data_IF_821262261099
#
_entry.id   IF_821262261099
#
_cell.length_a   1.000
_cell.length_b   1.000
_cell.length_c   1.000
_cell.angle_alpha   90.00
_cell.angle_beta   90.00
_cell.angle_gamma   90.00
#
_symmetry.space_group_name_H-M   'P 1'
#
loop_
_entity.id
_entity.type
_entity.pdbx_description
1 polymer ?
#
# COMPACT_ATOMS: atom_id res chain seq x y z
N UNK A 1 18.62 -7.44 23.29
CA UNK A 1 17.92 -5.74 22.71
C UNK A 1 16.39 -6.15 22.57
N UNK A 2 15.56 -4.72 22.66
CA UNK A 2 14.39 -5.30 22.84
C UNK A 2 13.85 -4.89 21.03
N UNK A 3 13.69 -5.84 20.24
CA UNK A 3 13.68 -5.63 19.25
C UNK A 3 12.68 -3.98 19.14
N UNK A 4 12.90 -3.56 17.72
CA UNK A 4 12.35 -2.02 16.98
C UNK A 4 11.31 -2.51 16.53
N UNK A 5 9.88 -1.65 17.06
CA UNK A 5 8.47 -1.99 16.41
C UNK A 5 8.99 -2.20 15.14
N UNK A 6 8.00 -3.12 13.90
CA UNK A 6 7.81 -2.67 12.95
C UNK A 6 7.11 -1.25 12.37
N UNK A 7 7.22 -0.71 11.02
CA UNK A 7 6.74 0.31 10.56
C UNK A 7 6.18 0.42 9.20
N UNK A 8 5.13 0.53 9.13
CA UNK A 8 3.62 0.41 8.02
C UNK A 8 3.79 1.86 7.22
N UNK A 9 3.90 2.12 6.37
CA UNK A 9 3.71 3.09 5.49
C UNK A 9 2.16 2.73 4.84
N UNK A 10 1.04 3.87 4.81
CA UNK A 10 0.31 3.64 3.67
C UNK A 10 -0.38 4.24 3.09
N UNK A 11 -0.42 4.74 1.87
CA UNK A 11 -0.38 5.19 0.49
C UNK A 11 -1.91 5.06 -0.06
N UNK A 12 -2.39 6.44 0.71
CA UNK A 12 -4.00 6.78 0.50
C UNK A 12 -4.50 7.34 -0.70
N UNK A 13 -4.90 6.94 -2.01
CA UNK A 13 -5.29 7.50 -2.97
C UNK A 13 -6.65 8.13 -2.90
N UNK A 14 -7.08 8.24 -2.30
CA UNK A 14 -8.50 9.15 -2.17
C UNK A 14 -8.58 10.46 -2.93
N UNK A 15 -9.93 10.40 -3.86
CA UNK A 15 -10.07 11.62 -4.49
C UNK A 15 -10.06 12.55 -3.78
N UNK A 16 -11.00 12.41 -2.89
CA UNK A 16 -11.68 13.61 -2.01
C UNK A 16 -10.69 14.41 -1.11
N UNK A 17 -11.07 15.61 -1.18
CA UNK A 17 -10.00 16.46 -0.16
C UNK A 17 -10.41 16.73 1.04
N UNK A 18 -11.68 16.61 1.14
CA UNK A 18 -12.08 16.68 2.61
C UNK A 18 -12.11 14.63 3.22
N UNK A 19 -12.39 14.80 4.29
CA UNK A 19 -12.75 13.55 5.34
C UNK A 19 -13.79 12.73 4.93
N UNK A 20 -14.33 11.54 5.57
CA UNK A 20 -15.19 10.73 5.90
C UNK A 20 -15.40 9.83 3.97
N UNK A 21 -14.15 9.54 3.34
CA UNK A 21 -14.24 8.62 2.26
C UNK A 21 -14.24 6.80 2.68
N UNK A 22 -14.49 6.13 2.17
CA UNK A 22 -14.76 4.76 2.31
C UNK A 22 -13.64 4.61 2.70
N UNK A 23 -12.29 4.22 1.19
CA UNK A 23 -11.25 3.94 1.36
C UNK A 23 -10.22 4.60 2.90
N UNK A 24 -10.80 6.28 3.31
CA UNK A 24 -9.85 6.62 4.61
C UNK A 24 -10.70 5.33 5.58
N UNK A 25 -12.01 5.11 5.61
CA UNK A 25 -12.07 4.44 6.36
C UNK A 25 -11.97 3.35 6.84
N UNK A 26 -11.64 2.12 5.69
CA UNK A 26 -10.71 1.73 5.37
C UNK A 26 -9.19 1.41 6.06
N UNK A 27 -8.74 2.84 5.45
CA UNK A 27 -7.11 2.82 6.10
C UNK A 27 -7.36 3.07 7.82
N UNK A 28 -8.15 3.87 8.24
CA UNK A 28 -8.59 3.90 9.65
C UNK A 28 -8.64 2.25 10.65
N UNK A 29 -9.21 1.86 10.07
CA UNK A 29 -9.93 0.06 10.28
C UNK A 29 -8.39 -0.51 10.68
N UNK A 30 -7.49 -0.18 9.50
CA UNK A 30 -6.34 -1.00 9.38
C UNK A 30 -5.79 -0.12 10.29
N UNK A 31 -5.11 1.21 10.35
CA UNK A 31 -4.56 1.63 11.38
C UNK A 31 -4.66 1.07 12.69
N UNK A 32 -5.81 0.54 13.13
CA UNK A 32 -6.16 0.47 14.74
C UNK A 32 -5.85 -1.05 14.79
N UNK A 33 -5.68 -1.54 13.53
CA UNK A 33 -5.26 -2.81 14.10
C UNK A 33 -3.57 -2.85 13.90
N UNK A 34 -3.38 -2.52 13.06
CA UNK A 34 -1.43 -2.56 13.04
C UNK A 34 -1.33 -1.67 14.38
N UNK A 35 -1.78 -0.54 14.97
CA UNK A 35 -1.60 0.06 16.35
C UNK A 35 -1.72 -1.26 17.35
N UNK A 36 -2.45 -2.15 17.52
CA UNK A 36 -3.10 -3.18 18.36
C UNK A 36 -1.92 -4.44 18.35
N UNK A 37 -1.05 -4.62 17.00
CA UNK A 37 -0.69 -5.58 16.84
C UNK A 37 1.09 -4.82 16.88
N UNK A 38 1.24 -3.76 17.69
CA UNK A 38 2.36 -3.28 17.78
C UNK A 38 3.13 -2.53 16.65
N UNK A 39 2.46 -2.29 15.28
CA UNK A 39 3.16 -1.72 14.32
C UNK A 39 2.95 -0.30 14.43
N UNK A 40 4.20 0.44 13.96
CA UNK A 40 4.15 2.08 13.90
C UNK A 40 3.61 2.60 12.41
N UNK A 41 2.50 2.88 12.49
CA UNK A 41 1.69 3.22 10.78
C UNK A 41 1.77 4.61 10.73
N UNK A 42 2.06 5.37 9.44
CA UNK A 42 2.15 6.86 8.77
C UNK A 42 1.27 6.45 7.45
N UNK A 43 0.40 7.48 7.35
CA UNK A 43 -0.34 7.56 6.31
C UNK A 43 -0.08 8.90 5.69
N UNK A 44 0.18 9.06 4.48
CA UNK A 44 0.49 9.57 2.91
C UNK A 44 -0.84 9.49 2.50
N UNK A 45 -1.51 11.00 2.64
CA UNK A 45 -2.92 11.23 1.67
C UNK A 45 -2.38 11.71 -0.02
N UNK A 46 -2.41 10.87 -0.71
CA UNK A 46 -1.82 11.71 -1.82
C UNK A 46 -2.14 12.42 -2.42
N UNK A 47 -3.70 12.62 -2.41
CA UNK A 47 -4.30 14.02 -2.73
C UNK A 47 -3.95 15.23 -2.04
N UNK A 48 -3.13 15.16 -1.15
CA UNK A 48 -2.47 16.99 -0.62
C UNK A 48 -0.76 16.58 -0.81
N UNK A 49 -0.38 15.57 -1.81
CA UNK A 49 0.94 15.76 -2.17
C UNK A 49 1.09 16.18 -3.90
N UNK A 50 1.74 16.74 -4.21
CA UNK A 50 2.09 16.91 -5.49
C UNK A 50 3.09 16.21 -6.50
N UNK A 51 2.71 15.45 -6.49
CA UNK A 51 3.51 14.07 -7.41
C UNK A 51 3.62 14.37 -8.32
N UNK A 52 5.03 14.95 -9.24
CA UNK A 52 4.67 14.96 -10.74
C UNK A 52 4.72 13.40 -11.61
N UNK A 53 4.65 13.71 -12.79
CA UNK A 53 4.74 12.69 -13.39
C UNK A 53 6.12 12.83 -14.12
N UNK A 54 6.62 11.80 -14.09
CA UNK A 54 7.97 11.17 -14.52
C UNK A 54 9.06 9.77 -13.78
N UNK A 55 9.71 9.80 -14.32
CA UNK A 55 10.43 8.43 -13.77
C UNK A 55 11.70 8.67 -13.10
N UNK A 56 12.09 9.38 -13.09
CA UNK A 56 13.42 9.80 -12.02
C UNK A 56 12.84 9.77 -10.15
N UNK A 57 13.89 9.91 -9.03
CA UNK A 57 13.75 10.04 -7.88
C UNK A 57 12.80 11.71 -7.32
N UNK A 58 13.18 12.84 -8.26
CA UNK A 58 13.06 13.99 -8.66
C UNK A 58 12.41 14.69 -9.93
N UNK A 59 11.47 15.05 -9.89
CA UNK A 59 11.22 16.15 -11.41
C UNK A 59 11.49 17.42 -11.11
N UNK A 60 11.90 17.66 -10.32
CA UNK A 60 12.35 19.59 -9.94
C UNK A 60 11.56 19.80 -8.79
N UNK A 61 11.48 21.31 -9.02
CA UNK A 61 10.73 22.21 -8.32
C UNK A 61 9.68 21.93 -7.62
N UNK A 62 9.09 21.59 -6.56
CA UNK A 62 7.75 21.53 -6.02
C UNK A 62 7.23 19.94 -6.10
N UNK A 63 7.98 19.14 -6.91
CA UNK A 63 7.56 17.46 -6.73
C UNK A 63 8.22 16.70 -5.29
N UNK A 64 6.84 16.47 -4.57
CA UNK A 64 6.87 15.92 -3.36
C UNK A 64 7.31 14.46 -3.20
N UNK A 65 7.27 14.11 -4.34
CA UNK A 65 7.52 11.97 -4.88
C UNK A 65 8.97 11.77 -3.98
N UNK A 66 10.47 12.85 -3.88
CA UNK A 66 11.44 12.60 -3.19
C UNK A 66 10.83 12.14 -1.67
N UNK A 67 10.39 13.06 -0.85
CA UNK A 67 9.57 12.47 0.89
C UNK A 67 8.97 11.01 0.34
N UNK A 68 8.30 10.62 -0.29
CA UNK A 68 7.90 9.37 -0.56
C UNK A 68 7.66 8.29 -0.47
N UNK A 69 9.42 8.60 -1.54
CA UNK A 69 10.26 7.45 -1.99
C UNK A 69 11.27 7.57 -1.16
N UNK A 70 11.60 8.09 -0.13
CA UNK A 70 12.31 8.05 1.39
C UNK A 70 11.35 7.23 2.33
N UNK A 71 10.04 7.41 2.41
CA UNK A 71 9.11 7.08 3.49
C UNK A 71 8.74 5.57 2.86
N UNK A 72 9.00 4.77 1.74
CA UNK A 72 8.73 3.67 1.45
C UNK A 72 10.53 2.74 1.10
N UNK A 73 11.28 3.51 0.82
CA UNK A 73 12.75 2.61 1.17
C UNK A 73 13.13 2.56 2.53
N UNK A 74 11.93 3.08 3.77
CA UNK A 74 11.99 3.51 4.90
C UNK A 74 11.22 2.09 5.91
N UNK A 75 10.21 2.20 5.37
CA UNK A 75 9.03 1.22 5.58
C UNK A 75 9.25 -0.12 6.04
N UNK A 76 8.52 -1.02 6.78
CA UNK A 76 8.99 -2.80 6.50
C UNK A 76 7.66 -3.07 6.10
N UNK A 77 6.44 -2.46 5.74
CA UNK A 77 5.61 -2.90 5.28
C UNK A 77 5.00 -1.87 4.70
N UNK A 78 4.50 -1.68 3.76
CA UNK A 78 4.05 -1.12 2.79
C UNK A 78 2.59 -1.14 2.07
N UNK A 79 1.46 -0.50 2.33
CA UNK A 79 -0.47 -0.97 1.87
C UNK A 79 -0.32 0.23 1.07
N UNK A 80 -1.25 -0.07 -0.26
CA UNK A 80 -1.50 0.65 -1.11
C UNK A 80 -2.89 1.02 -0.89
N UNK A 81 -3.43 2.01 -0.89
CA UNK A 81 -4.93 2.20 -0.32
C UNK A 81 -5.44 3.13 -1.79
N UNK A 82 -6.27 2.40 -2.40
CA UNK A 82 -7.08 2.92 -3.51
C UNK A 82 -8.33 2.74 -3.44
N UNK A 83 -9.52 3.80 -3.78
CA UNK A 83 -10.98 3.39 -4.36
C UNK A 83 -10.52 2.68 -5.64
N UNK A 84 -12.13 1.79 -5.79
CA UNK A 84 -11.91 1.29 -7.35
C UNK A 84 -12.85 2.96 -8.07
N UNK A 85 -12.04 3.47 -9.56
CA UNK A 85 -12.79 4.58 -10.19
C UNK A 85 -12.33 4.16 -11.56
N UNK A 86 -13.44 3.73 -12.47
CA UNK A 86 -13.85 4.01 -14.02
C UNK A 86 -12.32 3.44 -14.64
N UNK A 87 -12.08 2.35 -14.40
CA UNK A 87 -10.90 1.58 -14.91
C UNK A 87 -10.55 0.11 -14.86
N UNK A 88 -9.87 -0.57 -15.50
CA UNK A 88 -8.77 -1.18 -15.31
C UNK A 88 -8.04 -1.50 -13.80
N UNK A 89 -7.66 0.00 -13.36
CA UNK A 89 -6.97 0.13 -12.64
C UNK A 89 -7.45 0.75 -10.95
N UNK A 90 -6.02 0.71 -10.12
CA UNK A 90 -6.57 2.13 -8.96
C UNK A 90 -6.91 3.46 -9.56
N UNK A 91 -6.83 4.55 -8.40
CA UNK A 91 -7.05 5.96 -8.53
C UNK A 91 -6.15 6.09 -9.33
N UNK A 92 -6.32 7.57 -10.20
CA UNK A 92 -5.03 8.08 -11.02
C UNK A 92 -3.82 8.66 -10.30
N UNK A 93 -4.29 8.95 -8.44
CA UNK A 93 -3.06 9.24 -7.77
C UNK A 93 -2.41 7.91 -7.43
N UNK A 94 -2.79 7.08 -7.17
CA UNK A 94 -2.23 5.76 -6.75
C UNK A 94 -1.32 5.05 -8.42
N UNK A 95 -2.10 4.97 -9.38
CA UNK A 95 -1.79 5.26 -10.87
C UNK A 95 0.01 6.09 -11.05
N UNK A 96 -0.24 7.18 -10.56
CA UNK A 96 1.05 8.31 -10.29
C UNK A 96 1.66 7.80 -9.79
N UNK A 97 1.22 7.23 -8.02
CA UNK A 97 2.35 6.55 -7.36
C UNK A 97 3.39 5.48 -7.97
N UNK A 98 2.53 4.20 -8.74
CA UNK A 98 3.27 3.37 -9.04
C UNK A 98 4.01 3.85 -10.53
N UNK A 99 3.80 4.36 -11.47
CA UNK A 99 4.43 4.81 -12.32
C UNK A 99 6.36 6.09 -11.77
N UNK A 100 5.27 6.30 -10.56
CA UNK A 100 6.91 6.64 -9.92
C UNK A 100 7.94 6.00 -9.44
N UNK A 101 7.62 4.79 -8.63
CA UNK A 101 8.43 3.98 -8.72
C UNK A 101 9.23 3.31 -9.33
N UNK A 102 9.29 3.75 -10.79
CA UNK A 102 10.14 3.11 -11.79
C UNK A 102 11.84 3.76 -11.57
N UNK A 103 11.93 5.26 -10.74
CA UNK A 103 13.08 5.51 -10.03
C UNK A 103 13.23 4.44 -9.21
N UNK A 104 12.68 3.12 -8.55
CA UNK A 104 13.63 2.09 -7.87
C UNK A 104 14.42 1.04 -8.71
N UNK A 105 13.79 0.96 -9.91
CA UNK A 105 14.25 -0.01 -11.08
C UNK A 105 15.46 0.70 -11.63
N UNK A 106 15.23 1.90 -11.98
CA UNK A 106 16.31 2.26 -12.34
C UNK A 106 17.32 2.68 -11.24
N UNK A 107 17.67 2.81 -10.03
CA UNK A 107 18.20 2.69 -8.97
C UNK A 107 19.21 1.48 -8.89
N UNK A 108 18.09 0.21 -9.47
CA UNK A 108 18.16 -0.88 -8.70
C UNK A 108 19.30 -1.19 -10.05
N UNK A 109 19.04 -1.03 -11.17
CA UNK A 109 20.07 -1.18 -12.57
C UNK A 109 21.35 -1.02 -12.41
N UNK A 110 21.24 0.31 -11.71
CA UNK A 110 22.71 1.15 -11.95
C UNK A 110 23.57 0.55 -10.64
N UNK A 111 22.89 0.24 -9.05
CA UNK A 111 23.62 -0.25 -7.89
C UNK A 111 23.73 -1.59 -7.77
N UNK A 112 22.75 -2.43 -8.39
CA UNK A 112 22.77 -3.44 -8.10
C UNK A 112 21.86 -4.25 -6.86
N UNK A 113 21.34 -3.17 -6.02
CA UNK A 113 20.57 -3.31 -4.87
C UNK A 113 19.62 -2.94 -4.63
N UNK A 114 18.01 -3.35 -4.64
CA UNK A 114 17.10 -3.32 -4.18
C UNK A 114 16.92 -2.51 -2.75
N UNK A 115 15.98 -1.11 -2.95
CA UNK A 115 15.93 -0.80 -1.28
C UNK A 115 14.67 -1.04 -1.36
N UNK A 116 13.69 -2.27 -2.06
CA UNK A 116 12.53 -2.70 -1.33
C UNK A 116 12.12 -3.84 -1.24
N UNK A 117 13.01 -4.72 -2.05
CA UNK A 117 13.52 -5.76 -0.96
C UNK A 117 13.10 -5.84 0.42
N UNK A 118 12.78 -7.45 0.99
CA UNK A 118 12.40 -7.64 2.04
C UNK A 118 11.41 -6.77 3.03
N UNK A 119 10.59 -6.48 2.40
CA UNK A 119 9.45 -5.32 2.46
C UNK A 119 7.98 -6.39 2.41
N UNK A 120 7.20 -6.17 3.41
CA UNK A 120 6.15 -6.94 2.77
C UNK A 120 5.01 -5.39 2.23
N UNK A 121 4.07 -6.68 1.42
CA UNK A 121 3.28 -5.78 0.59
C UNK A 121 1.54 -5.84 1.12
N UNK A 122 0.75 -4.69 1.16
CA UNK A 122 -0.50 -4.82 1.09
C UNK A 122 -1.57 -4.31 0.11
N UNK A 123 -2.60 -4.28 -0.20
CA UNK A 123 -3.78 -3.41 -0.92
C UNK A 123 -5.31 -3.24 -0.03
N UNK A 124 -5.39 -2.29 0.16
CA UNK A 124 -6.75 -1.38 0.59
C UNK A 124 -7.68 -1.42 -0.64
N UNK A 125 -8.50 -1.68 -0.59
CA UNK A 125 -9.52 -0.89 -1.97
C UNK A 125 -11.12 -0.96 -1.70
N UNK A 126 -11.66 0.37 -1.97
CA UNK A 126 -13.34 0.39 -2.09
C UNK A 126 -14.00 0.74 -3.04
N UNK A 127 -15.03 0.23 -3.12
CA UNK A 127 -15.55 0.48 -4.88
C UNK A 127 -17.05 0.19 -4.32
N UNK A 128 -17.85 1.14 -4.99
CA UNK A 128 -19.22 1.17 -4.90
C UNK A 128 -20.16 0.04 -5.62
N UNK A 129 -19.30 -0.85 -6.00
CA UNK A 129 -20.08 -2.42 -7.00
C UNK A 129 -19.55 -3.17 -7.25
N UNK A 130 -17.93 -3.23 -8.35
CA UNK A 130 -17.51 -3.97 -8.32
C UNK A 130 -15.67 -3.75 -8.93
N UNK A 131 -14.81 -3.82 -8.91
CA UNK A 131 -13.76 -4.10 -9.55
C UNK A 131 -12.10 -4.07 -8.59
N UNK A 132 -12.60 -4.61 -6.96
CA UNK A 132 -11.54 -4.87 -5.69
C UNK A 132 -10.41 -5.58 -6.23
N UNK A 133 -10.73 -6.58 -7.14
CA UNK A 133 -9.61 -7.83 -7.17
C UNK A 133 -8.90 -7.02 -8.42
N UNK A 134 -9.28 -6.64 -9.38
CA UNK A 134 -8.82 -6.09 -10.53
C UNK A 134 -8.34 -4.89 -10.30
N UNK A 135 -8.31 -3.58 -8.95
CA UNK A 135 -7.40 -2.93 -8.85
C UNK A 135 -6.33 -3.62 -7.50
N UNK A 136 -6.80 -4.34 -6.73
CA UNK A 136 -5.64 -5.68 -6.47
C UNK A 136 -4.56 -6.04 -7.65
N UNK A 137 -5.11 -6.93 -7.97
CA UNK A 137 -4.13 -7.28 -9.37
C UNK A 137 -3.43 -6.64 -9.63
N UNK A 138 -3.59 -4.95 -10.52
CA UNK A 138 -2.90 -3.76 -11.01
C UNK A 138 -1.49 -3.73 -9.80
N UNK A 139 -2.13 -2.98 -8.58
CA UNK A 139 -1.06 -3.02 -7.58
C UNK A 139 0.02 -4.25 -7.27
N UNK A 140 -0.70 -5.56 -7.01
CA UNK A 140 -0.16 -6.11 -6.62
C UNK A 140 1.14 -6.85 -7.56
N UNK A 141 0.79 -6.85 -8.62
CA UNK A 141 1.46 -7.29 -10.36
C UNK A 141 2.66 -6.04 -9.85
N UNK A 142 2.64 -4.60 -9.74
CA UNK A 142 3.38 -3.86 -10.32
C UNK A 142 4.36 -3.91 -8.84
N UNK A 143 3.93 -4.13 -7.67
CA UNK A 143 4.79 -4.18 -6.24
C UNK A 143 5.50 -5.46 -6.35
N UNK A 144 5.14 -6.55 -6.75
CA UNK A 144 5.81 -8.13 -6.70
C UNK A 144 7.37 -7.79 -7.30
N UNK A 145 7.10 -7.18 -8.49
CA UNK A 145 7.73 -7.07 -10.09
C UNK A 145 9.40 -6.00 -9.29
N UNK A 146 8.47 -5.44 -8.17
CA UNK A 146 9.79 -4.29 -7.70
C UNK A 146 10.29 -4.66 -6.35
N UNK A 147 10.05 -5.84 -6.66
CA UNK A 147 10.50 -7.13 -5.16
C UNK A 147 9.65 -6.68 -3.67
N UNK A 148 8.11 -6.40 -3.52
CA UNK A 148 7.96 -6.17 -2.55
C UNK A 148 7.56 -7.87 -2.74
N UNK A 149 7.18 -8.21 -1.18
CA UNK A 149 6.82 -9.61 -0.73
C UNK A 149 5.11 -9.58 -0.35
N UNK A 150 4.02 -10.39 -1.03
CA UNK A 150 3.00 -10.59 -0.58
C UNK A 150 2.52 -11.69 0.55
N UNK A 151 2.10 -11.47 1.68
CA UNK A 151 1.33 -12.82 2.45
C UNK A 151 0.27 -13.35 1.41
N UNK A 152 -0.73 -14.43 1.95
CA UNK A 152 -1.99 -15.01 2.14
C UNK A 152 -2.93 -13.72 2.57
N UNK A 153 -3.71 -13.56 1.52
CA UNK A 153 -5.15 -12.62 1.65
C UNK A 153 -4.58 -10.70 2.30
N UNK A 154 -3.29 -10.54 1.70
CA UNK A 154 -2.77 -9.47 1.05
C UNK A 154 -3.67 -8.39 0.57
N UNK A 155 -5.02 -8.48 0.17
CA UNK A 155 -5.63 -7.54 -0.20
C UNK A 155 -7.42 -7.55 0.94
N UNK A 156 -7.61 -6.39 1.29
CA UNK A 156 -8.32 -6.42 1.95
C UNK A 156 -8.99 -5.29 1.27
N UNK A 157 -10.60 -5.27 1.31
CA UNK A 157 -11.55 -5.05 0.52
C UNK A 157 -12.99 -4.75 0.62
N UNK A 158 -13.45 -3.52 0.49
CA UNK A 158 -15.45 -3.65 0.30
C UNK A 158 -15.82 -3.20 -0.83
N UNK A 159 -16.71 -3.77 -1.13
CA UNK A 159 -17.61 -3.42 -2.25
C UNK A 159 -18.77 -3.59 -1.97
N UNK A 160 -19.97 -2.64 -2.88
CA UNK A 160 -21.26 -2.51 -2.48
C UNK A 160 -22.09 -3.74 -3.28
N UNK A 161 -22.99 -3.78 -3.51
CA UNK A 161 -24.28 -4.20 -4.11
C UNK A 161 -25.03 -2.86 -5.60
N UNK A 162 -24.73 -3.58 -6.50
CA UNK A 162 -25.46 -3.09 -7.58
C UNK A 162 -26.68 -1.87 -7.70
N UNK A 163 -26.59 -0.69 -7.85
CA UNK A 163 -27.83 -0.10 -7.32
C UNK A 163 -27.98 0.40 -6.00
N UNK A 164 -26.85 0.53 -5.30
CA UNK A 164 -27.53 0.91 -4.06
C UNK A 164 -26.42 2.55 -3.75
N UNK A 165 -27.26 3.36 -3.88
CA UNK A 165 -27.05 4.66 -3.59
C UNK A 165 -25.81 5.23 -3.07
N UNK A 166 -25.64 4.44 -1.66
CA UNK A 166 -24.79 4.86 -0.61
C UNK A 166 -23.37 4.06 -0.22
N UNK A 167 -22.29 4.62 -0.32
CA UNK A 167 -21.23 3.42 -0.10
C UNK A 167 -21.24 3.75 1.39
N UNK A 168 -20.57 2.94 2.18
CA UNK A 168 -20.58 2.65 3.84
C UNK A 168 -19.89 3.71 4.20
N UNK A 169 -20.20 4.33 5.30
CA UNK A 169 -19.41 5.10 6.12
C UNK A 169 -18.52 4.70 6.68
N UNK A 170 -17.47 5.24 8.01
CA UNK A 170 -16.86 4.77 8.79
C UNK A 170 -17.84 3.56 9.64
N UNK A 171 -18.55 3.60 10.15
CA UNK A 171 -19.61 3.42 11.02
C UNK A 171 -20.13 2.11 10.61
N UNK A 172 -20.56 2.36 9.22
CA UNK A 172 -20.82 1.10 8.79
C UNK A 172 -20.29 0.20 8.33
N UNK A 173 -18.80 0.15 7.95
CA UNK A 173 -17.19 -0.30 7.50
C UNK A 173 -17.19 -1.25 8.85
N UNK A 174 -16.80 -0.17 9.98
CA UNK A 174 -16.73 -1.12 11.21
C UNK A 174 -17.79 -1.87 11.37
N UNK A 175 -19.05 -1.94 11.19
CA UNK A 175 -20.05 -2.69 11.67
C UNK A 175 -20.30 -3.87 10.63
N UNK A 176 -19.75 -3.92 9.75
CA UNK A 176 -19.41 -5.32 8.51
C UNK A 176 -18.48 -6.04 8.93
N UNK A 177 -19.18 -7.21 9.87
CA UNK A 177 -18.04 -8.68 10.08
C UNK A 177 -17.09 -8.98 9.25
N UNK A 178 -18.04 -8.72 8.00
CA UNK A 178 -16.71 -9.64 6.88
C UNK A 178 -15.36 -8.65 6.89
N UNK A 179 -15.83 -7.63 6.67
CA UNK A 179 -15.19 -6.50 6.30
C UNK A 179 -13.91 -6.63 7.38
N UNK A 180 -14.24 -6.45 8.67
CA UNK A 180 -13.60 -6.53 9.63
C UNK A 180 -13.11 -7.96 9.98
N UNK A 181 -13.57 -9.09 9.53
CA UNK A 181 -12.54 -10.35 9.71
C UNK A 181 -11.58 -10.06 8.27
N UNK A 182 -11.83 -10.36 7.65
CA UNK A 182 -11.07 -9.86 6.33
C UNK A 182 -9.45 -9.23 6.76
N UNK A 183 -9.66 -7.80 7.42
CA UNK A 183 -8.45 -6.88 7.91
C UNK A 183 -8.14 -7.51 8.69
N UNK A 184 -8.33 -8.28 9.45
CA UNK A 184 -7.96 -9.01 10.91
C UNK A 184 -6.83 -9.42 9.89
N UNK A 185 -7.38 -10.59 9.34
CA UNK A 185 -6.78 -11.67 8.57
C UNK A 185 -5.46 -10.91 7.73
N UNK A 186 -5.36 -10.16 7.27
CA UNK A 186 -4.90 -8.99 6.50
C UNK A 186 -3.69 -8.28 7.08
N UNK A 187 -4.03 -7.84 8.56
CA UNK A 187 -2.95 -7.02 9.19
C UNK A 187 -2.36 -8.42 9.50
N UNK A 188 -2.96 -9.81 10.36
CA UNK A 188 -1.80 -10.46 10.92
C UNK A 188 -0.80 -11.25 10.07
N UNK A 189 -1.14 -11.29 8.79
CA UNK A 189 -0.02 -12.05 8.01
C UNK A 189 0.78 -11.23 6.98
N UNK A 190 0.41 -9.57 7.19
CA UNK A 190 1.59 -8.47 6.97
C UNK A 190 2.44 -8.50 7.76
N UNK A 191 2.36 -8.60 9.21
CA UNK A 191 3.14 -8.33 10.56
C UNK A 191 3.36 -9.81 9.97
N UNK A 192 2.95 -10.86 10.43
CA UNK A 192 3.87 -12.48 10.33
C UNK A 192 4.90 -11.71 9.24
N UNK A 193 4.79 -11.96 7.67
CA UNK A 193 5.60 -11.94 6.60
C UNK A 193 6.85 -10.66 7.03
N UNK A 194 6.62 -9.32 7.32
CA UNK A 194 7.16 -8.65 7.35
C UNK A 194 8.23 -9.06 8.90
N UNK A 195 8.04 -10.04 9.98
CA UNK A 195 9.03 -10.38 11.07
C UNK A 195 9.79 -11.37 10.14
N UNK A 196 9.02 -12.23 9.50
CA UNK A 196 9.76 -12.91 8.88
C UNK A 196 10.98 -12.61 7.88
N UNK A 197 10.66 -11.85 7.08
CA UNK A 197 11.68 -10.93 6.34
C UNK A 197 12.68 -10.51 7.17
N UNK A 198 12.41 -9.94 8.17
CA UNK A 198 13.21 -9.22 8.96
C UNK A 198 14.45 -9.98 9.89
N UNK A 199 13.81 -11.52 10.10
CA UNK A 199 14.77 -12.12 10.46
C UNK A 199 15.54 -13.42 9.73
N UNK A 200 15.00 -13.63 8.58
CA UNK A 200 15.66 -14.58 7.12
C UNK A 200 15.33 -13.66 6.15
N UNK A 201 16.02 -12.36 6.11
CA UNK A 201 16.02 -11.49 4.20
C UNK A 201 15.95 -12.76 3.30
N UNK A 202 15.48 -12.28 2.34
CA UNK A 202 16.06 -13.15 0.73
C UNK A 202 17.71 -12.63 0.74
N UNK A 203 18.25 -13.33 0.16
CA UNK A 203 19.30 -12.62 -0.50
C UNK A 203 19.53 -11.21 -0.89
N UNK A 204 20.59 -10.72 -0.45
CA UNK A 204 21.07 -9.51 -1.52
C UNK A 204 21.35 -9.79 -3.25
N UNK A 205 21.12 -9.79 -4.22
CA UNK A 205 21.51 -9.62 -5.10
C UNK A 205 22.64 -8.91 -5.55
N UNK A 206 24.27 -10.04 -4.93
CA UNK A 206 25.23 -10.07 -5.39
C UNK A 206 26.13 -11.13 -5.33
N UNK A 207 26.21 -10.85 -7.04
CA UNK A 207 27.43 -11.59 -7.82
C UNK A 207 28.11 -13.30 -7.42
N UNK A 208 27.74 -13.86 -8.09
CA UNK A 208 27.32 -15.13 -8.03
C UNK A 208 27.22 -16.54 -7.02
N UNK A 209 26.34 -17.31 -7.27
CA UNK A 209 25.65 -18.22 -7.09
C UNK A 209 24.39 -17.61 -6.97
N UNK A 210 23.08 -18.33 -7.10
CA UNK A 210 23.46 -20.10 -7.60
C UNK A 210 22.21 -19.94 -9.07
#
# INVERSE_FOLDING_TARGET
MPKKPLTALILEGGLNRTSGSSIEDLVIMTRNRLSKAGVRSRVIRLIGENVLPGLRHNEGKGDDWPKIARAIAACDILIMASPVWWGPGPSSLVQRALERMDAFDEEYLRTRTSKLYNKAAGVLTTGSEDGAQQVGQHIMNTLQFLGFAFPPESLCYWVGEVGVKRPPTRVRLAQNQDVAEMNRRFVRNLVILANLLRSKPFPAHDAGET
#
